data_IF_725987993203
#
_entry.id   IF_725987993203
#
_cell.length_a   1.000
_cell.length_b   1.000
_cell.length_c   1.000
_cell.angle_alpha   90.00
_cell.angle_beta   90.00
_cell.angle_gamma   90.00
#
_symmetry.space_group_name_H-M   'P 1'
#
loop_
_entity.id
_entity.type
_entity.pdbx_description
1 polymer ?
#
# COMPACT_ATOMS: atom_id res chain seq x y z
N UNK A 1 17.74 -19.55 -27.88
CA UNK A 1 17.64 -18.00 -26.91
C UNK A 1 15.41 -17.83 -26.52
N UNK A 2 14.87 -18.08 -27.73
CA UNK A 2 13.42 -18.07 -26.93
C UNK A 2 12.79 -19.35 -25.68
N UNK A 3 13.81 -20.32 -26.35
CA UNK A 3 13.31 -21.49 -25.44
C UNK A 3 13.78 -21.46 -23.65
N UNK A 4 14.88 -20.58 -23.87
CA UNK A 4 15.80 -20.05 -22.35
C UNK A 4 14.46 -19.05 -21.82
N UNK A 5 14.04 -18.32 -22.42
CA UNK A 5 12.87 -17.29 -21.89
C UNK A 5 11.64 -17.95 -21.30
N UNK A 6 11.04 -18.95 -22.45
CA UNK A 6 9.74 -19.65 -21.48
C UNK A 6 9.16 -19.67 -20.44
N UNK A 7 10.29 -20.07 -19.36
CA UNK A 7 10.00 -20.38 -17.89
C UNK A 7 9.66 -19.09 -17.57
N UNK A 8 10.31 -18.01 -17.97
CA UNK A 8 10.33 -16.58 -17.29
C UNK A 8 9.08 -15.86 -18.04
N UNK A 9 8.50 -15.76 -18.98
CA UNK A 9 7.53 -15.66 -19.79
C UNK A 9 6.58 -16.56 -19.22
N UNK A 10 6.38 -17.57 -18.75
CA UNK A 10 5.40 -18.36 -18.01
C UNK A 10 4.60 -17.16 -16.86
N UNK A 11 5.99 -17.26 -15.96
CA UNK A 11 5.77 -16.44 -15.17
C UNK A 11 5.26 -15.14 -14.79
N UNK A 12 5.90 -13.97 -16.12
CA UNK A 12 5.07 -12.79 -16.24
C UNK A 12 4.36 -12.70 -16.36
N UNK A 13 3.30 -13.58 -17.31
CA UNK A 13 2.24 -13.74 -17.52
C UNK A 13 1.29 -14.16 -16.75
N UNK A 14 1.52 -15.19 -15.75
CA UNK A 14 0.81 -15.45 -14.43
C UNK A 14 0.66 -14.60 -13.80
N UNK A 15 1.85 -13.84 -13.14
CA UNK A 15 1.71 -12.30 -12.50
C UNK A 15 1.07 -11.41 -13.20
N UNK A 16 1.10 -11.31 -14.29
CA UNK A 16 -0.25 -10.57 -15.21
C UNK A 16 -1.49 -10.40 -15.14
N UNK A 17 -1.62 -11.64 -15.18
CA UNK A 17 -2.98 -12.03 -14.89
C UNK A 17 -3.64 -12.05 -13.45
N UNK A 18 -2.66 -12.76 -12.45
CA UNK A 18 -3.40 -12.16 -11.12
C UNK A 18 -3.26 -11.03 -10.69
N UNK A 19 -2.63 -9.83 -11.22
CA UNK A 19 -2.56 -8.70 -11.58
C UNK A 19 -3.81 -7.79 -11.93
N UNK A 20 -4.26 -8.26 -13.01
CA UNK A 20 -5.10 -7.62 -13.65
C UNK A 20 -6.62 -8.06 -12.67
N UNK A 21 -6.71 -9.41 -12.54
CA UNK A 21 -7.81 -10.47 -11.81
C UNK A 21 -8.04 -9.36 -10.34
N UNK A 22 -7.20 -9.01 -9.50
CA UNK A 22 -7.06 -8.29 -8.11
C UNK A 22 -7.39 -6.82 -8.75
N UNK A 23 -6.79 -6.26 -9.30
CA UNK A 23 -7.09 -4.68 -9.91
C UNK A 23 -8.55 -4.76 -10.15
N UNK A 24 -9.20 -5.36 -11.44
CA UNK A 24 -10.60 -5.42 -11.07
C UNK A 24 -11.66 -5.74 -10.42
N UNK A 25 -11.23 -6.79 -9.57
CA UNK A 25 -11.69 -7.09 -8.15
C UNK A 25 -11.78 -5.38 -7.09
N UNK A 26 -10.80 -5.22 -7.49
CA UNK A 26 -10.31 -3.71 -6.50
C UNK A 26 -11.14 -2.32 -7.06
N UNK A 27 -11.27 -2.43 -8.65
CA UNK A 27 -12.14 -1.36 -9.42
C UNK A 27 -14.00 -1.61 -8.75
N UNK A 28 -13.58 -3.25 -9.26
CA UNK A 28 -15.32 -3.55 -8.75
C UNK A 28 -16.17 -2.89 -7.52
N UNK A 29 -15.04 -3.26 -6.38
CA UNK A 29 -15.24 -2.27 -5.29
C UNK A 29 -15.26 -1.11 -5.12
N UNK A 30 -14.15 -0.45 -5.58
CA UNK A 30 -14.50 1.26 -5.84
C UNK A 30 -16.31 1.57 -6.54
N UNK A 31 -16.09 0.98 -7.42
CA UNK A 31 -18.19 1.25 -7.99
C UNK A 31 -18.88 1.31 -7.57
N UNK A 32 -19.04 0.54 -6.60
CA UNK A 32 -19.96 -0.03 -5.36
C UNK A 32 -20.07 0.82 -3.95
N UNK A 33 -18.57 1.55 -3.81
CA UNK A 33 -18.66 2.65 -3.19
C UNK A 33 -19.62 3.76 -3.79
N UNK A 34 -20.40 4.61 -2.80
CA UNK A 34 -21.25 5.30 -3.86
C UNK A 34 -20.94 7.12 -2.77
N UNK A 35 -20.95 8.13 -3.24
CA UNK A 35 -20.35 9.42 -2.47
C UNK A 35 -19.42 10.16 -1.70
N UNK A 36 -18.11 9.83 -2.14
CA UNK A 36 -17.18 10.12 -1.52
C UNK A 36 -16.00 9.40 -1.24
N UNK A 37 -14.97 9.59 -0.86
CA UNK A 37 -13.65 8.53 -0.07
C UNK A 37 -14.60 7.35 -0.10
N UNK A 38 -13.89 6.02 -0.53
CA UNK A 38 -14.23 4.60 -0.65
C UNK A 38 -13.59 4.43 1.08
N UNK A 39 -14.71 3.14 1.75
CA UNK A 39 -14.65 3.04 2.79
C UNK A 39 -13.46 2.81 3.61
N UNK A 40 -12.16 1.81 3.25
CA UNK A 40 -10.92 1.33 3.29
C UNK A 40 -10.34 2.96 3.40
N UNK A 41 -10.25 3.53 1.81
CA UNK A 41 -9.46 5.24 2.36
C UNK A 41 -9.94 5.47 3.85
N UNK A 42 -10.71 5.39 4.44
CA UNK A 42 -11.63 6.48 5.29
C UNK A 42 -10.89 5.70 6.58
N UNK A 43 -11.10 3.90 7.00
CA UNK A 43 -10.62 3.44 7.55
C UNK A 43 -8.83 3.37 7.63
N UNK A 44 -8.21 3.42 6.85
CA UNK A 44 -6.50 4.11 6.96
C UNK A 44 -6.69 5.20 7.22
N UNK A 45 -7.09 6.79 7.35
CA UNK A 45 -6.98 7.84 7.04
C UNK A 45 -7.04 7.84 8.93
N UNK A 46 -8.43 7.31 9.10
CA UNK A 46 -8.87 7.37 11.11
C UNK A 46 -7.72 6.49 12.07
N UNK A 47 -7.23 5.56 11.38
CA UNK A 47 -6.04 4.66 11.85
C UNK A 47 -4.94 5.96 11.79
N UNK A 48 -4.10 6.18 10.54
CA UNK A 48 -3.13 7.55 10.87
C UNK A 48 -3.70 8.92 11.70
N UNK A 49 -4.73 9.08 11.82
CA UNK A 49 -5.00 10.25 13.12
C UNK A 49 -5.08 9.99 13.94
N UNK A 50 -5.62 8.85 14.45
CA UNK A 50 -5.27 8.05 15.52
C UNK A 50 -3.73 7.92 16.16
N UNK A 51 -2.64 7.96 15.54
CA UNK A 51 -1.56 7.66 15.26
C UNK A 51 -1.17 9.09 15.97
N UNK A 52 -1.75 10.38 14.73
CA UNK A 52 -1.40 11.61 15.16
C UNK A 52 -1.73 11.85 16.91
N UNK A 53 -2.43 11.15 17.29
CA UNK A 53 -3.45 11.54 18.15
C UNK A 53 -2.06 11.31 19.11
N UNK A 54 -2.00 10.19 19.32
CA UNK A 54 -1.01 9.37 20.16
C UNK A 54 0.30 9.83 20.04
N UNK A 55 0.63 10.56 19.37
CA UNK A 55 2.08 11.07 19.03
C UNK A 55 2.15 12.80 19.66
N UNK A 56 1.33 13.46 19.80
CA UNK A 56 0.35 14.78 20.37
C UNK A 56 0.28 16.04 19.43
N UNK A 57 -0.09 15.32 17.98
CA UNK A 57 -0.78 15.99 17.11
C UNK A 57 -2.45 16.04 17.54
N UNK A 58 -3.14 16.70 18.38
CA UNK A 58 -4.56 16.79 17.62
C UNK A 58 -4.61 16.77 16.31
N UNK A 59 -5.38 15.57 15.95
CA UNK A 59 -5.75 15.49 14.78
C UNK A 59 -6.90 15.15 14.32
N UNK A 60 -7.55 15.60 13.35
CA UNK A 60 -9.28 15.00 13.07
C UNK A 60 -9.52 14.82 11.09
N UNK A 61 -10.32 14.20 10.64
CA UNK A 61 -10.74 13.98 9.40
C UNK A 61 -11.95 14.81 9.36
N UNK A 62 -11.89 16.07 8.21
CA UNK A 62 -13.49 15.52 7.74
C UNK A 62 -13.67 15.26 6.36
N UNK A 63 -15.20 14.72 6.28
CA UNK A 63 -15.08 14.33 4.86
C UNK A 63 -15.66 15.76 4.19
N UNK A 64 -15.07 15.35 2.62
CA UNK A 64 -15.77 16.37 1.57
C UNK A 64 -16.16 15.68 -0.07
N UNK A 65 -17.19 15.29 0.25
CA UNK A 65 -17.81 14.00 -0.96
C UNK A 65 -17.76 14.35 -1.90
N UNK A 66 -18.24 15.44 -1.91
CA UNK A 66 -18.39 16.30 -3.52
C UNK A 66 -16.81 16.21 -4.10
N UNK A 67 -15.79 15.82 -3.52
CA UNK A 67 -14.26 16.11 -3.89
C UNK A 67 -13.77 14.89 -3.64
N UNK A 68 -14.75 13.54 -3.34
CA UNK A 68 -13.93 12.11 -3.42
C UNK A 68 -12.88 11.88 -2.18
N UNK A 69 -12.92 12.69 -1.28
CA UNK A 69 -12.11 13.10 -0.55
C UNK A 69 -11.68 13.14 0.88
N UNK A 70 -11.35 13.36 1.79
CA UNK A 70 -11.55 13.74 3.51
C UNK A 70 -9.74 14.49 3.54
N UNK A 71 -10.48 15.41 4.00
CA UNK A 71 -9.37 16.71 5.06
C UNK A 71 -8.59 15.99 6.17
N UNK A 72 -7.56 15.77 6.09
CA UNK A 72 -6.73 16.21 7.46
C UNK A 72 -6.65 17.77 8.23
N UNK A 73 -7.20 17.74 9.27
CA UNK A 73 -7.03 19.15 9.95
C UNK A 73 -6.05 18.08 11.60
N UNK A 74 -4.95 19.07 11.70
CA UNK A 74 -3.83 19.28 12.46
C UNK A 74 -4.05 20.35 13.39
N UNK A 75 -4.55 20.33 14.84
CA UNK A 75 -4.60 21.70 15.42
C UNK A 75 -5.22 22.90 15.27
N UNK A 76 -6.46 22.12 14.40
CA UNK A 76 -7.46 23.26 13.47
C UNK A 76 -7.06 23.62 12.19
N UNK A 77 -6.01 23.44 11.85
CA UNK A 77 -5.19 23.76 10.58
C UNK A 77 -5.74 22.81 9.29
N UNK A 78 -6.11 22.88 8.20
CA UNK A 78 -5.98 21.48 7.36
C UNK A 78 -4.81 21.70 6.50
N UNK A 79 -4.00 20.53 6.72
CA UNK A 79 -2.89 20.01 6.45
C UNK A 79 -2.42 19.38 4.94
N UNK A 80 -3.35 18.57 4.49
CA UNK A 80 -3.40 17.78 3.63
C UNK A 80 -5.08 16.86 3.47
N UNK A 81 -4.76 16.41 2.37
CA UNK A 81 -5.94 15.31 2.16
C UNK A 81 -5.84 14.10 1.97
N UNK A 82 -6.81 12.95 2.08
CA UNK A 82 -6.74 11.62 1.74
C UNK A 82 -7.39 11.21 0.39
N UNK A 83 -6.97 10.58 -0.15
CA UNK A 83 -7.27 10.22 -1.40
C UNK A 83 -7.41 8.74 -1.98
N UNK A 84 -8.18 7.77 -2.49
CA UNK A 84 -7.97 6.40 -2.81
C UNK A 84 -6.65 5.83 -3.07
N UNK A 85 -5.84 6.71 -3.72
CA UNK A 85 -4.28 6.48 -3.85
C UNK A 85 -3.72 6.51 -3.06
N UNK A 86 -4.03 6.91 -1.81
CA UNK A 86 -3.04 7.24 -0.20
C UNK A 86 -2.98 5.98 0.36
N UNK A 87 -4.05 5.16 0.24
CA UNK A 87 -4.61 3.50 1.10
C UNK A 87 -3.55 2.54 1.13
N UNK A 88 -2.41 2.90 -0.12
CA UNK A 88 -1.69 1.48 -0.80
C UNK A 88 -2.09 0.19 -0.95
N UNK A 89 -3.57 -0.27 -1.05
CA UNK A 89 -4.56 -1.39 -1.40
C UNK A 89 -3.55 -1.43 -3.38
N UNK A 90 -3.43 -0.66 -4.09
CA UNK A 90 -2.70 -0.97 -5.67
C UNK A 90 -1.86 -1.55 -5.39
N UNK A 91 -0.49 -1.44 -4.14
CA UNK A 91 0.45 -1.48 -3.57
C UNK A 91 0.80 -2.74 -3.11
N UNK A 92 -0.46 -3.01 -2.34
CA UNK A 92 -0.69 -4.63 -1.74
C UNK A 92 -1.41 -5.45 -3.16
N UNK A 93 -2.46 -5.21 -3.69
CA UNK A 93 -2.40 -5.83 -5.09
C UNK A 93 -0.63 -6.71 -6.19
N UNK A 94 -0.26 -5.26 -6.43
CA UNK A 94 1.27 -5.89 -7.18
C UNK A 94 1.79 -6.51 -6.15
N UNK A 95 2.39 -6.37 -4.75
CA UNK A 95 3.07 -7.19 -4.23
C UNK A 95 2.03 -8.65 -4.05
N UNK A 96 0.61 -9.09 -3.79
CA UNK A 96 0.23 -10.11 -3.65
C UNK A 96 0.31 -11.07 -4.68
N UNK A 97 0.03 -10.33 -6.31
CA UNK A 97 0.26 -10.58 -7.46
C UNK A 97 1.94 -11.47 -7.86
N UNK A 98 3.16 -10.37 -7.45
CA UNK A 98 4.08 -11.30 -7.75
C UNK A 98 4.60 -12.14 -6.71
N UNK A 99 4.67 -12.87 -4.99
CA UNK A 99 4.50 -13.69 -4.83
C UNK A 99 3.59 -14.79 -5.03
N UNK A 100 1.99 -14.81 -5.50
CA UNK A 100 1.43 -15.53 -5.89
C UNK A 100 2.28 -16.57 -7.69
N UNK A 101 2.69 -15.94 -8.68
CA UNK A 101 3.61 -15.42 -9.37
C UNK A 101 3.96 -17.29 -9.38
N UNK A 102 4.93 -16.99 -8.02
CA UNK A 102 5.58 -17.76 -7.65
C UNK A 102 5.13 -18.79 -6.77
N UNK A 103 4.02 -19.34 -6.66
CA UNK A 103 3.00 -20.24 -5.39
C UNK A 103 3.96 -21.45 -4.95
N UNK A 104 3.69 -21.37 -3.73
CA UNK A 104 4.47 -22.39 -3.12
C UNK A 104 3.75 -23.33 -2.30
N UNK A 105 2.27 -23.11 -2.28
CA UNK A 105 1.49 -23.89 -1.55
C UNK A 105 0.76 -22.79 -0.30
N UNK A 106 0.69 -23.54 0.72
CA UNK A 106 0.03 -22.77 2.30
C UNK A 106 0.86 -21.71 2.29
N UNK A 107 2.00 -22.14 2.19
CA UNK A 107 3.53 -20.50 2.62
C UNK A 107 3.35 -19.58 2.18
N UNK A 108 2.70 -19.25 0.50
CA UNK A 108 2.59 -18.18 -0.38
C UNK A 108 1.59 -17.68 0.42
N UNK A 109 -0.20 -18.40 0.95
CA UNK A 109 -1.18 -17.28 1.54
C UNK A 109 -0.41 -17.03 2.79
N UNK A 110 0.34 -17.45 3.77
CA UNK A 110 0.32 -16.88 5.21
C UNK A 110 1.42 -15.97 4.66
N UNK A 111 2.26 -15.78 3.73
CA UNK A 111 3.60 -15.13 3.32
C UNK A 111 2.84 -13.27 2.92
N UNK A 112 1.84 -14.11 2.21
CA UNK A 112 1.35 -12.54 1.41
C UNK A 112 0.09 -11.58 2.65
N UNK A 113 -0.62 -12.71 3.15
CA UNK A 113 -1.20 -12.53 4.65
C UNK A 113 0.01 -11.23 5.38
N UNK A 114 0.79 -11.68 6.14
CA UNK A 114 1.72 -10.90 6.52
C UNK A 114 2.42 -9.88 6.44
N UNK A 115 2.77 -10.05 4.44
CA UNK A 115 2.53 -9.26 4.38
C UNK A 115 2.36 -8.03 3.56
N UNK A 116 0.63 -8.10 3.36
CA UNK A 116 -0.10 -7.25 2.91
C UNK A 116 -0.41 -5.98 4.69
N UNK A 117 -0.61 -7.26 5.43
CA UNK A 117 -0.76 -6.34 7.11
C UNK A 117 0.33 -5.54 7.53
N UNK A 118 1.65 -6.14 7.35
CA UNK A 118 2.71 -5.29 7.46
C UNK A 118 2.97 -3.88 6.73
N UNK A 119 2.59 -4.38 5.51
CA UNK A 119 2.12 -2.75 4.34
C UNK A 119 1.18 -1.79 4.35
N UNK A 120 0.36 -2.22 5.33
CA UNK A 120 -0.83 -1.65 5.73
C UNK A 120 -0.43 -0.77 6.45
N UNK A 121 -0.08 -1.07 7.76
CA UNK A 121 0.93 -0.67 9.13
C UNK A 121 2.10 0.37 8.71
N UNK A 122 2.70 -0.02 7.70
CA UNK A 122 4.00 1.07 6.76
C UNK A 122 3.04 2.13 6.69
N UNK A 123 1.86 1.92 5.98
CA UNK A 123 1.26 2.95 5.01
C UNK A 123 0.54 4.03 5.98
N UNK A 124 -0.02 3.14 7.40
CA UNK A 124 -0.64 3.95 8.22
C UNK A 124 0.57 5.40 8.72
N UNK A 125 1.50 4.44 9.05
CA UNK A 125 2.68 5.46 9.55
C UNK A 125 3.18 6.10 8.98
N UNK A 126 3.36 5.86 7.61
CA UNK A 126 3.70 6.77 6.53
C UNK A 126 2.66 7.94 6.12
N UNK A 127 1.36 7.82 6.51
CA UNK A 127 0.41 8.95 6.10
C UNK A 127 0.53 10.02 7.39
N UNK A 128 0.30 8.99 8.25
CA UNK A 128 0.96 9.96 9.92
C UNK A 128 2.04 10.76 10.02
N UNK A 129 3.04 10.53 9.57
CA UNK A 129 4.29 11.26 9.54
C UNK A 129 4.68 11.93 8.52
N UNK A 130 3.95 11.66 7.15
CA UNK A 130 3.94 12.92 6.53
C UNK A 130 2.98 14.21 6.64
N UNK A 131 2.20 13.74 7.70
CA UNK A 131 0.86 15.05 7.84
C UNK A 131 1.97 15.72 9.24
N UNK A 132 2.64 15.21 10.14
CA UNK A 132 3.47 15.68 10.65
C UNK A 132 4.61 16.55 10.18
N UNK A 133 5.38 15.98 9.28
CA UNK A 133 6.12 16.46 8.88
C UNK A 133 5.84 18.37 7.96
N UNK A 134 4.67 17.69 7.40
CA UNK A 134 4.05 18.95 6.59
C UNK A 134 3.75 20.44 7.79
N UNK A 135 3.96 19.98 8.74
CA UNK A 135 3.50 21.10 10.19
C UNK A 135 4.59 21.36 10.77
N UNK A 136 5.55 20.89 11.03
CA UNK A 136 6.80 20.23 11.67
C UNK A 136 7.78 20.98 11.21
N UNK A 137 8.28 20.41 9.77
CA UNK A 137 9.29 21.19 8.75
C UNK A 137 8.72 20.93 7.53
N UNK A 138 7.53 22.15 7.25
CA UNK A 138 7.31 22.57 5.82
C UNK A 138 8.21 22.48 4.74
N UNK A 139 9.72 23.10 5.10
CA UNK A 139 10.65 23.12 4.44
C UNK A 139 10.91 21.80 3.05
N UNK A 140 10.40 20.64 3.79
CA UNK A 140 11.01 19.21 3.71
C UNK A 140 10.15 18.91 2.97
N UNK A 141 8.63 19.13 3.09
CA UNK A 141 7.45 18.66 2.60
C UNK A 141 7.26 17.93 1.42
N UNK A 142 8.01 18.72 0.18
CA UNK A 142 8.55 18.50 -0.92
C UNK A 142 8.90 17.41 -1.30
N UNK A 143 10.61 17.18 -0.53
CA UNK A 143 11.03 16.11 -0.05
C UNK A 143 10.82 14.83 0.05
N UNK A 144 9.84 14.98 1.14
CA UNK A 144 9.11 13.82 2.08
C UNK A 144 8.06 13.51 1.32
N UNK A 145 6.82 14.16 0.27
CA UNK A 145 5.65 13.25 0.28
C UNK A 145 6.39 13.03 -1.56
N UNK A 146 7.36 13.77 -1.88
CA UNK A 146 8.20 13.09 -3.63
C UNK A 146 9.05 11.94 -3.86
N UNK A 147 9.58 11.79 -2.80
CA UNK A 147 10.86 10.30 -2.64
C UNK A 147 11.00 9.96 -1.45
N UNK A 148 10.79 10.61 -0.05
CA UNK A 148 11.03 9.70 1.22
C UNK A 148 9.41 8.56 1.26
N UNK A 149 8.90 9.22 1.37
CA UNK A 149 7.78 8.84 1.59
C UNK A 149 6.89 7.20 0.47
N UNK A 150 7.42 7.60 -0.66
CA UNK A 150 7.03 6.87 -1.73
C UNK A 150 8.45 5.53 -1.51
N UNK A 151 9.43 6.32 -1.36
CA UNK A 151 10.63 5.00 -1.04
C UNK A 151 10.18 4.06 -0.41
N UNK A 152 9.60 4.61 1.39
CA UNK A 152 9.67 3.90 2.36
C UNK A 152 8.43 2.78 2.30
N UNK A 153 7.32 2.87 1.20
CA UNK A 153 6.20 2.01 1.10
C UNK A 153 6.47 1.09 -0.10
N UNK A 154 7.43 1.47 -1.29
CA UNK A 154 8.11 0.74 -2.43
C UNK A 154 8.92 -0.15 -2.27
N UNK A 155 9.97 0.39 -1.24
CA UNK A 155 11.49 -0.13 -0.87
C UNK A 155 10.88 -1.26 -0.02
N UNK A 156 9.52 -1.32 0.82
CA UNK A 156 9.19 -2.30 1.64
C UNK A 156 8.74 -3.33 0.72
N UNK A 157 7.98 -3.40 0.01
CA UNK A 157 7.49 -3.87 -1.45
C UNK A 157 8.84 -5.50 -1.73
N UNK A 158 9.94 -4.69 -2.20
CA UNK A 158 11.28 -4.87 -2.70
C UNK A 158 11.23 -5.91 -2.44
N UNK A 159 11.64 -5.35 -0.38
CA UNK A 159 12.32 -5.89 0.49
C UNK A 159 11.67 -7.58 0.86
N UNK A 160 10.32 -7.04 0.37
CA UNK A 160 9.68 -8.38 0.82
C UNK A 160 9.59 -9.08 -0.15
N UNK A 161 9.88 -8.55 -1.74
CA UNK A 161 10.41 -9.69 -2.79
C UNK A 161 11.25 -10.52 -2.47
N UNK A 162 12.66 -9.60 -2.06
CA UNK A 162 13.85 -10.41 -1.84
C UNK A 162 13.69 -11.51 -1.13
N UNK A 163 13.06 -10.83 0.49
CA UNK A 163 12.87 -11.98 1.69
C UNK A 163 12.49 -13.26 0.91
N UNK A 164 10.83 -13.42 -0.06
CA UNK A 164 10.30 -14.06 -0.71
C UNK A 164 11.25 -14.99 -1.25
N UNK A 165 11.63 -14.88 -2.40
CA UNK A 165 12.34 -15.28 -3.32
C UNK A 165 13.50 -16.03 -2.93
N UNK A 166 14.19 -15.39 -1.81
CA UNK A 166 15.69 -15.95 -1.00
C UNK A 166 14.92 -17.02 -0.21
N UNK A 167 13.94 -17.28 0.34
CA UNK A 167 13.61 -17.97 1.71
C UNK A 167 12.71 -18.81 0.90
N UNK A 168 11.75 -18.85 -0.26
CA UNK A 168 10.70 -19.62 -0.46
C UNK A 168 10.79 -19.38 -2.35
N UNK A 169 10.98 -19.10 -2.58
CA UNK A 169 11.38 -18.99 -4.41
C UNK A 169 12.28 -19.93 -4.81
N UNK A 170 13.81 -20.10 -4.39
CA UNK A 170 14.92 -20.57 -4.64
C UNK A 170 14.96 -21.70 -4.09
N UNK A 171 14.61 -21.82 -2.92
CA UNK A 171 14.53 -23.46 -2.06
C UNK A 171 13.70 -24.61 -2.69
N UNK A 172 14.51 -25.42 -3.31
CA UNK A 172 13.99 -26.55 -4.36
C UNK A 172 13.97 -27.20 -2.68
N UNK A 173 12.58 -28.15 -3.13
CA UNK A 173 12.53 -29.46 -1.72
C UNK A 173 14.12 -29.91 -1.72
N UNK A 174 14.18 -30.39 -0.27
CA UNK A 174 15.20 -31.07 -0.01
C UNK A 174 14.30 -32.92 -0.76
N UNK A 175 14.35 -33.37 -1.74
CA UNK A 175 14.30 -34.52 -2.24
C UNK A 175 14.75 -35.63 -0.72
#
# INVERSE_FOLDING_TARGET
MFNDFKPVLKILLRFMIIYLVLLFAYQFYLNMEKGGLDSFSKWVGGQSTSVQNLLGYPSEMKEVPERETSWFSLNGQYISRMVEGCNAISVMILFSAFIFAFYKGKKTFVFVAAGVVFLHMVNVLRIAGLNILLVETPQYSKAGHDYIFPAVIYGSVVVLWLIWIKFFALKSPKK
#
